data_IF_073594611312
#
_entry.id   IF_073594611312
#
_cell.length_a   1.000
_cell.length_b   1.000
_cell.length_c   1.000
_cell.angle_alpha   90.00
_cell.angle_beta   90.00
_cell.angle_gamma   90.00
#
_symmetry.space_group_name_H-M   'P 1'
#
loop_
_entity.id
_entity.type
_entity.pdbx_description
1 polymer ?
#
# COMPACT_ATOMS: atom_id res chain seq x y z
N UNK A 1 27.73 -4.26 34.31
CA UNK A 1 26.34 -3.83 34.15
C UNK A 1 25.64 -4.39 32.94
N UNK A 2 24.89 -5.67 32.59
CA UNK A 2 24.64 -6.06 31.71
C UNK A 2 22.79 -5.55 32.08
N UNK A 3 22.32 -4.40 30.75
CA UNK A 3 21.04 -4.17 30.94
C UNK A 3 20.42 -4.91 29.81
N UNK A 4 19.77 -5.63 31.12
CA UNK A 4 17.87 -6.52 31.11
C UNK A 4 17.21 -5.41 29.89
N UNK A 5 17.10 -5.57 28.94
CA UNK A 5 15.78 -5.84 28.27
C UNK A 5 14.70 -5.48 28.47
N UNK A 6 13.91 -5.67 29.56
CA UNK A 6 12.80 -5.76 30.06
C UNK A 6 12.13 -5.82 28.52
N UNK A 7 11.43 -6.79 28.09
CA UNK A 7 10.67 -6.67 27.10
C UNK A 7 9.15 -5.72 27.21
N UNK A 8 9.39 -4.39 26.61
CA UNK A 8 8.47 -3.53 26.84
C UNK A 8 7.13 -4.05 25.72
N UNK A 9 5.95 -3.78 25.68
CA UNK A 9 4.81 -4.10 24.94
C UNK A 9 5.74 -2.84 23.60
N UNK A 10 5.34 -3.97 22.41
CA UNK A 10 6.28 -3.29 21.24
C UNK A 10 5.60 -1.69 21.24
N UNK A 11 4.18 -1.48 21.18
CA UNK A 11 3.35 -0.24 20.79
C UNK A 11 3.92 0.66 22.23
N UNK A 12 3.92 0.39 23.38
CA UNK A 12 4.72 1.14 24.78
C UNK A 12 5.98 1.33 24.18
N UNK A 13 7.10 1.13 23.62
CA UNK A 13 8.19 1.30 22.94
C UNK A 13 7.96 2.26 22.15
N UNK A 14 7.07 1.99 20.69
CA UNK A 14 7.55 3.10 20.10
C UNK A 14 6.72 4.05 20.50
N UNK A 15 5.85 4.65 21.34
CA UNK A 15 4.99 5.25 21.62
C UNK A 15 5.94 6.44 22.09
N UNK A 16 7.16 5.83 23.21
CA UNK A 16 8.40 6.72 23.86
C UNK A 16 9.18 7.72 23.20
N UNK A 17 9.58 6.27 22.05
CA UNK A 17 10.45 6.58 20.66
C UNK A 17 9.82 7.88 20.27
N UNK A 18 9.00 8.21 19.53
CA UNK A 18 8.16 8.92 18.80
C UNK A 18 7.92 10.12 19.47
N UNK A 19 7.44 9.98 20.41
CA UNK A 19 7.65 11.03 21.52
C UNK A 19 8.65 11.98 21.92
N UNK A 20 9.77 11.24 22.03
CA UNK A 20 10.83 11.42 22.39
C UNK A 20 11.98 12.53 21.08
N UNK A 21 11.13 11.73 20.05
CA UNK A 21 12.12 12.32 18.68
C UNK A 21 11.67 14.16 18.46
N UNK A 22 12.61 14.53 17.51
CA UNK A 22 12.61 15.77 17.14
C UNK A 22 12.09 16.01 15.83
N UNK A 23 12.01 14.50 15.06
CA UNK A 23 11.83 14.49 13.52
C UNK A 23 11.04 13.12 13.28
N UNK A 24 9.71 12.97 13.71
CA UNK A 24 9.28 11.77 13.27
C UNK A 24 9.23 11.41 11.59
N UNK A 25 9.13 10.13 10.73
CA UNK A 25 9.03 10.00 9.49
C UNK A 25 8.35 8.27 9.65
N UNK A 26 6.96 8.80 8.69
CA UNK A 26 6.50 7.69 9.12
C UNK A 26 6.19 6.85 6.81
N UNK A 27 6.95 5.67 7.15
CA UNK A 27 7.04 5.43 5.66
C UNK A 27 5.62 4.08 5.67
N UNK A 28 4.41 4.80 5.02
CA UNK A 28 3.44 3.74 4.74
C UNK A 28 2.66 3.62 3.36
N UNK A 29 2.27 2.36 3.14
CA UNK A 29 2.26 1.55 2.13
C UNK A 29 0.28 1.86 2.20
N UNK A 30 -0.13 0.64 0.80
CA UNK A 30 -1.65 0.62 0.68
C UNK A 30 -2.60 0.11 2.00
N UNK A 31 -1.33 -0.62 2.96
CA UNK A 31 -2.15 -1.74 4.37
C UNK A 31 -2.79 -0.86 5.00
N UNK A 32 -2.31 0.65 4.88
CA UNK A 32 -2.76 1.92 5.42
C UNK A 32 -4.47 2.12 5.18
N UNK A 33 -4.69 2.28 4.07
CA UNK A 33 -5.87 1.93 3.54
C UNK A 33 -7.35 1.51 3.62
N UNK A 34 -6.51 -0.03 3.94
CA UNK A 34 -7.45 -1.27 4.37
C UNK A 34 -8.47 -0.63 5.44
N UNK A 35 -8.32 0.02 6.14
CA UNK A 35 -9.58 0.02 7.67
C UNK A 35 -10.44 1.20 6.89
N UNK A 36 -10.03 1.94 5.45
CA UNK A 36 -10.99 3.12 4.79
C UNK A 36 -11.87 2.07 3.91
N UNK A 37 -11.83 1.14 3.36
CA UNK A 37 -12.47 0.05 2.27
C UNK A 37 -11.71 0.91 1.07
N UNK A 38 -10.58 0.88 1.23
CA UNK A 38 -9.55 1.39 -0.56
C UNK A 38 -9.17 -0.43 -0.24
N UNK A 39 -9.25 -0.82 -1.52
CA UNK A 39 -8.50 -2.26 -2.04
C UNK A 39 -6.86 -2.08 -2.11
N UNK A 40 -6.05 -3.02 -1.52
CA UNK A 40 -4.69 -3.03 -2.05
C UNK A 40 -4.11 -3.70 -3.39
N UNK A 41 -3.17 -3.21 -3.61
CA UNK A 41 -2.92 -4.12 -5.22
C UNK A 41 -2.62 -5.83 -4.75
N UNK A 42 -2.08 -5.91 -3.59
CA UNK A 42 -1.24 -7.42 -3.52
C UNK A 42 -2.00 -7.75 -1.99
N UNK A 43 -1.63 -9.10 -1.51
CA UNK A 43 -2.28 -9.47 -0.40
C UNK A 43 -3.27 -10.19 -0.45
N UNK A 44 -3.93 -11.31 -0.11
CA UNK A 44 -5.22 -12.49 0.05
C UNK A 44 -6.36 -11.92 -0.72
N UNK A 45 -6.46 -10.58 -0.75
CA UNK A 45 -7.89 -9.29 -1.49
C UNK A 45 -7.47 -8.72 -1.67
N UNK A 46 -6.12 -8.26 -2.13
CA UNK A 46 -5.64 -7.77 -3.39
C UNK A 46 -6.54 -7.81 -4.80
N UNK A 47 -6.26 -6.59 -5.17
CA UNK A 47 -6.43 -6.42 -6.85
C UNK A 47 -5.93 -7.57 -7.56
N UNK A 48 -4.52 -8.17 -7.52
CA UNK A 48 -4.09 -8.78 -8.18
C UNK A 48 -4.09 -9.95 -8.47
N UNK A 49 -4.45 -10.21 -7.42
CA UNK A 49 -4.95 -11.91 -6.22
C UNK A 49 -6.22 -11.61 -7.19
N UNK A 50 -7.65 -11.30 -7.27
CA UNK A 50 -8.50 -10.77 -7.80
C UNK A 50 -9.04 -11.36 -9.59
N UNK A 51 -8.06 -10.17 -9.46
CA UNK A 51 -7.88 -9.36 -11.00
C UNK A 51 -7.07 -10.13 -12.11
N UNK A 52 -6.08 -10.78 -11.44
CA UNK A 52 -4.65 -11.00 -11.98
C UNK A 52 -3.38 -9.90 -12.25
N UNK A 53 -2.59 -10.20 -11.93
CA UNK A 53 -1.21 -9.50 -11.82
C UNK A 53 -0.88 -8.73 -13.22
N UNK A 54 -0.74 -7.05 -13.47
CA UNK A 54 -0.83 -6.84 -14.74
C UNK A 54 0.22 -6.88 -15.22
N UNK A 55 0.75 -6.97 -16.71
CA UNK A 55 1.69 -6.74 -17.71
C UNK A 55 2.73 -6.10 -17.49
N UNK A 56 4.10 -6.29 -17.04
CA UNK A 56 5.05 -4.78 -16.96
C UNK A 56 5.80 -4.09 -17.92
N UNK A 57 4.28 -4.22 -18.87
CA UNK A 57 4.56 -3.45 -20.23
C UNK A 57 3.70 -2.28 -19.99
N UNK A 58 2.95 -1.92 -18.95
CA UNK A 58 2.11 -0.96 -18.72
C UNK A 58 2.04 0.58 -19.14
N UNK A 59 3.51 1.57 -18.91
CA UNK A 59 3.68 2.00 -19.22
C UNK A 59 4.43 2.30 -20.72
N UNK A 60 4.53 1.32 -21.71
CA UNK A 60 4.17 1.14 -23.20
C UNK A 60 3.20 1.43 -23.74
N UNK A 61 2.29 0.42 -23.19
CA UNK A 61 1.04 0.30 -23.52
C UNK A 61 0.08 1.93 -23.64
N UNK A 62 0.70 2.50 -22.48
CA UNK A 62 -0.25 3.77 -22.43
C UNK A 62 0.49 4.61 -23.35
N UNK A 63 1.51 4.40 -23.42
CA UNK A 63 2.58 5.89 -24.65
C UNK A 63 1.90 5.53 -25.86
N UNK A 64 1.65 3.97 -26.13
CA UNK A 64 1.21 4.07 -27.48
C UNK A 64 -0.28 4.27 -27.94
N UNK A 65 -1.14 4.60 -27.35
CA UNK A 65 -2.37 5.45 -27.07
C UNK A 65 -2.86 5.76 -25.78
N UNK A 66 -2.95 6.77 -25.03
CA UNK A 66 -2.31 7.54 -23.91
C UNK A 66 -4.46 7.64 -23.94
N UNK A 67 -5.21 7.32 -24.66
CA UNK A 67 -6.59 7.55 -24.38
C UNK A 67 -7.38 6.52 -24.53
N UNK A 68 -7.25 5.30 -25.22
CA UNK A 68 -7.52 4.05 -24.73
C UNK A 68 -6.97 3.34 -23.68
N UNK A 69 -5.78 3.53 -23.53
CA UNK A 69 -5.43 3.36 -22.11
C UNK A 69 -6.24 3.97 -20.55
N UNK A 70 -6.87 5.58 -20.71
CA UNK A 70 -7.33 5.87 -20.13
C UNK A 70 -8.90 5.46 -19.91
N UNK A 71 -9.54 5.24 -20.75
CA UNK A 71 -10.76 4.74 -21.44
C UNK A 71 -10.88 3.25 -21.15
N UNK A 72 -9.81 2.66 -20.95
CA UNK A 72 -9.65 1.27 -20.35
C UNK A 72 -9.76 1.17 -18.75
N UNK A 73 -9.25 2.13 -18.59
CA UNK A 73 -8.17 2.30 -16.22
C UNK A 73 -9.42 3.05 -16.08
N UNK A 74 -10.80 3.51 -16.76
CA UNK A 74 -11.81 4.29 -16.04
C UNK A 74 -12.80 3.44 -16.41
N UNK A 75 -12.74 2.25 -16.90
CA UNK A 75 -13.97 1.27 -17.21
C UNK A 75 -13.93 0.60 -15.81
N UNK A 76 -15.19 1.10 -14.75
CA UNK A 76 -15.75 0.29 -14.00
C UNK A 76 -16.26 -1.27 -13.38
N UNK A 77 -16.56 -1.65 -15.13
CA UNK A 77 -16.78 -3.44 -15.70
C UNK A 77 -15.11 -3.91 -15.65
N UNK A 78 -13.99 -3.45 -15.94
CA UNK A 78 -13.24 -3.90 -15.93
C UNK A 78 -11.92 -4.14 -14.71
N UNK A 79 -12.08 -2.95 -13.87
CA UNK A 79 -11.68 -2.80 -12.39
C UNK A 79 -12.84 -2.32 -11.86
N UNK A 80 -13.85 -3.28 -10.69
CA UNK A 80 -14.71 -2.69 -10.31
C UNK A 80 -14.51 -1.73 -9.08
N UNK A 81 -13.20 -2.17 -8.61
CA UNK A 81 -12.71 -1.75 -7.21
C UNK A 81 -11.88 -0.60 -7.53
N UNK A 82 -11.31 0.00 -8.85
CA UNK A 82 -11.41 0.95 -8.40
C UNK A 82 -11.58 2.52 -8.22
#
# INVERSE_FOLDING_TARGET
MTMEIKKQEPISAAAKIIVQSRYTIALIGAGLSVGSGIPTFRGTNGLWTNLGEPANNGYEHFLADPKAWWDQNLNDQIDPER
#
